data_IF_742236427754
#
_entry.id   IF_742236427754
#
_cell.length_a   1.000
_cell.length_b   1.000
_cell.length_c   1.000
_cell.angle_alpha   90.00
_cell.angle_beta   90.00
_cell.angle_gamma   90.00
#
_symmetry.space_group_name_H-M   'P 1'
#
loop_
_entity.id
_entity.type
_entity.pdbx_description
1 polymer ?
#
# COMPACT_ATOMS: atom_id res chain seq x y z
N UNK A 1 3.90 -64.18 4.18
CA UNK A 1 3.71 -62.68 5.21
C UNK A 1 3.62 -61.76 4.22
N UNK A 2 3.47 -60.94 3.68
CA UNK A 2 3.89 -59.69 2.50
C UNK A 2 3.86 -58.13 3.82
N UNK A 3 5.03 -57.40 4.08
CA UNK A 3 4.70 -56.50 5.03
C UNK A 3 4.69 -55.31 3.49
N UNK A 4 3.74 -54.36 3.51
CA UNK A 4 3.50 -53.21 3.03
C UNK A 4 4.31 -52.52 3.95
N UNK A 5 4.94 -51.61 3.33
CA UNK A 5 5.48 -50.86 4.02
C UNK A 5 4.72 -49.84 3.05
N UNK A 6 3.68 -48.51 3.28
CA UNK A 6 3.15 -47.72 3.23
C UNK A 6 4.26 -46.31 3.12
N UNK A 7 4.39 -45.86 1.96
CA UNK A 7 5.44 -44.66 1.73
C UNK A 7 4.68 -43.62 1.82
N UNK A 8 5.02 -42.96 3.00
CA UNK A 8 4.80 -41.42 3.46
C UNK A 8 5.70 -40.50 2.12
N UNK A 9 4.90 -39.80 1.05
CA UNK A 9 4.97 -39.21 0.17
C UNK A 9 4.36 -37.83 0.09
N UNK A 10 5.80 -36.40 0.77
CA UNK A 10 5.50 -35.31 0.64
C UNK A 10 4.01 -34.30 0.16
N UNK A 11 3.92 -33.99 1.44
CA UNK A 11 2.60 -32.81 0.86
C UNK A 11 3.43 -31.40 1.42
N UNK A 12 4.31 -31.05 0.10
CA UNK A 12 4.93 -29.44 0.95
C UNK A 12 4.52 -28.50 -0.59
N UNK A 13 4.09 -27.71 -1.20
CA UNK A 13 4.13 -27.14 -2.02
C UNK A 13 2.13 -26.33 -2.03
N UNK A 14 2.00 -26.00 -0.69
CA UNK A 14 1.08 -25.23 -1.01
C UNK A 14 1.57 -23.19 -0.34
N UNK A 15 2.78 -23.20 0.30
CA UNK A 15 3.28 -21.76 1.21
C UNK A 15 3.61 -20.93 -0.17
N UNK A 16 3.80 -20.98 -1.26
CA UNK A 16 4.60 -20.24 -1.96
C UNK A 16 3.56 -18.67 -2.55
N UNK A 17 2.46 -19.63 -3.36
CA UNK A 17 1.15 -18.66 -3.68
C UNK A 17 0.45 -17.83 -2.86
N UNK A 18 0.22 -18.42 -1.15
CA UNK A 18 -0.08 -17.64 -0.32
C UNK A 18 0.12 -16.09 0.15
N UNK A 19 1.58 -16.44 0.31
CA UNK A 19 2.37 -15.33 0.14
C UNK A 19 2.51 -13.98 -0.77
N UNK A 20 2.35 -13.90 -1.49
CA UNK A 20 2.47 -13.14 -2.93
C UNK A 20 1.40 -12.29 -2.55
N UNK A 21 0.38 -13.36 -2.40
CA UNK A 21 -1.41 -12.80 -2.33
C UNK A 21 -1.58 -12.19 -0.82
N UNK A 22 -0.95 -12.22 -0.16
CA UNK A 22 -1.24 -11.36 1.13
C UNK A 22 -0.26 -10.27 1.09
N UNK A 23 0.67 -10.05 0.59
CA UNK A 23 1.71 -8.71 0.16
C UNK A 23 1.35 -7.48 -0.88
N UNK A 24 0.52 -8.64 -1.93
CA UNK A 24 -0.65 -7.19 -2.80
C UNK A 24 -1.52 -6.86 -1.92
N UNK A 25 -2.26 -8.04 -1.01
CA UNK A 25 -3.38 -7.51 -0.17
C UNK A 25 -3.09 -6.03 0.99
N UNK A 26 -1.83 -6.46 1.01
CA UNK A 26 -1.24 -5.50 2.01
C UNK A 26 -1.26 -4.22 1.26
N UNK A 27 -0.19 -4.19 -0.05
CA UNK A 27 -0.59 -2.96 -0.89
C UNK A 27 -1.88 -2.11 -1.25
N UNK A 28 -2.66 -3.18 -1.46
CA UNK A 28 -4.06 -2.84 -1.69
C UNK A 28 -4.64 -1.94 -0.27
N UNK A 29 -4.79 -2.46 0.28
CA UNK A 29 -5.45 -1.93 1.73
C UNK A 29 -4.59 -0.88 2.25
N UNK A 30 -3.42 -0.61 2.15
CA UNK A 30 -2.69 0.34 2.60
C UNK A 30 -2.90 1.86 1.61
N UNK A 31 -3.53 1.57 0.34
CA UNK A 31 -3.56 2.35 -0.75
C UNK A 31 -5.06 2.91 -0.49
N UNK A 32 -5.67 2.05 0.00
CA UNK A 32 -7.09 2.05 0.54
C UNK A 32 -7.15 2.85 1.46
N UNK A 33 -6.45 3.00 2.46
CA UNK A 33 -6.55 3.66 3.92
C UNK A 33 -5.66 5.17 3.71
N UNK A 34 -4.83 5.15 2.98
CA UNK A 34 -4.28 6.31 2.10
C UNK A 34 -4.80 7.56 1.35
N UNK A 35 -5.74 7.10 1.27
CA UNK A 35 -6.87 7.78 0.22
C UNK A 35 -7.97 8.44 1.75
N UNK A 36 -8.22 7.61 2.63
CA UNK A 36 -8.94 8.25 3.71
C UNK A 36 -8.20 9.16 4.42
N UNK A 37 -6.69 8.30 4.73
CA UNK A 37 -6.31 9.66 5.45
C UNK A 37 -5.71 10.78 5.04
N UNK A 38 -5.27 11.09 3.72
CA UNK A 38 -5.60 12.18 2.60
C UNK A 38 -6.53 13.13 3.28
N UNK A 39 -7.89 12.49 2.93
CA UNK A 39 -8.93 13.56 2.53
C UNK A 39 -9.75 13.63 4.04
N UNK A 40 -8.83 12.69 5.09
CA UNK A 40 -9.92 13.08 6.14
C UNK A 40 -8.63 14.37 6.91
N UNK A 41 -7.17 14.34 6.49
CA UNK A 41 -6.17 14.89 7.35
C UNK A 41 -5.76 13.85 8.74
N UNK A 42 -5.78 12.75 8.89
CA UNK A 42 -5.78 12.01 9.58
C UNK A 42 -4.93 10.46 9.29
N UNK A 43 -3.29 10.80 9.64
CA UNK A 43 -2.62 9.64 9.11
C UNK A 43 -2.61 8.39 10.39
N UNK A 44 -3.35 8.52 11.35
CA UNK A 44 -3.51 7.25 12.05
C UNK A 44 -4.39 6.11 11.39
N UNK A 45 -5.29 6.53 10.34
CA UNK A 45 -5.69 5.60 9.82
C UNK A 45 -4.88 4.49 8.85
N UNK A 46 -3.91 4.98 9.52
CA UNK A 46 -2.55 4.51 8.23
C UNK A 46 -2.12 2.84 9.52
N UNK A 47 -2.20 3.44 10.71
CA UNK A 47 -1.81 2.41 11.76
C UNK A 47 -1.68 1.14 11.62
N UNK A 48 -2.64 0.39 11.26
CA UNK A 48 -2.76 -1.18 10.82
C UNK A 48 -1.71 -1.85 9.41
N UNK A 49 -1.70 -0.58 8.64
CA UNK A 49 -1.18 -1.15 7.18
C UNK A 49 0.44 -0.69 6.93
N UNK A 50 0.49 0.86 8.10
CA UNK A 50 1.68 1.03 7.30
C UNK A 50 2.59 0.81 8.62
N UNK A 51 4.15 1.10 8.45
CA UNK A 51 4.74 1.01 9.75
C UNK A 51 4.91 2.51 10.34
N UNK A 52 5.04 3.32 11.65
CA UNK A 52 5.41 4.53 11.73
C UNK A 52 6.24 5.23 11.15
N UNK A 53 7.23 4.53 10.66
CA UNK A 53 8.10 5.02 9.56
C UNK A 53 7.20 5.98 8.24
N UNK A 54 6.50 5.35 7.68
CA UNK A 54 5.53 5.32 6.80
C UNK A 54 4.52 6.67 6.72
N UNK A 55 3.82 6.24 8.13
CA UNK A 55 3.01 6.66 8.90
C UNK A 55 3.41 8.69 8.90
N UNK A 56 4.78 8.76 9.58
CA UNK A 56 5.13 10.20 9.70
C UNK A 56 5.62 10.50 8.67
N UNK A 57 5.62 9.78 7.63
CA UNK A 57 5.90 10.59 6.47
C UNK A 57 4.64 11.36 5.55
N UNK A 58 3.91 10.15 5.46
CA UNK A 58 2.16 11.05 5.11
C UNK A 58 1.69 12.14 6.12
N UNK A 59 1.84 11.69 7.14
CA UNK A 59 1.26 12.77 8.34
C UNK A 59 2.39 14.35 8.04
N UNK A 60 3.64 14.12 7.99
CA UNK A 60 4.06 15.12 7.54
C UNK A 60 3.68 15.72 6.12
N UNK A 61 3.03 15.16 5.09
CA UNK A 61 2.50 15.80 3.68
C UNK A 61 1.10 16.18 4.31
N UNK A 62 0.50 15.71 5.31
CA UNK A 62 -1.11 16.56 5.60
C UNK A 62 -0.92 17.69 6.33
N UNK A 63 -0.26 17.19 6.93
CA UNK A 63 0.82 18.66 7.93
C UNK A 63 0.70 19.84 6.79
N UNK A 64 1.51 19.45 5.53
CA UNK A 64 1.13 20.81 4.42
C UNK A 64 0.56 21.17 3.89
N UNK A 65 -0.47 20.14 3.82
CA UNK A 65 -1.98 20.12 3.06
C UNK A 65 -3.00 21.30 4.18
N UNK A 66 -2.62 21.08 5.16
CA UNK A 66 -3.45 21.58 6.45
C UNK A 66 -3.06 23.19 6.51
N UNK A 67 -1.50 23.45 6.01
CA UNK A 67 -1.21 24.97 6.13
C UNK A 67 -1.38 25.94 4.90
N UNK A 68 -1.62 24.37 4.19
CA UNK A 68 -2.29 24.95 2.45
C UNK A 68 -3.84 25.08 2.58
N UNK A 69 -4.34 25.04 3.32
CA UNK A 69 -5.76 25.30 3.98
C UNK A 69 -6.57 23.95 3.24
N UNK A 70 -6.34 23.17 2.61
CA UNK A 70 -6.92 21.73 1.96
C UNK A 70 -6.76 20.39 2.11
N UNK A 71 -7.52 19.70 1.61
CA UNK A 71 -7.21 18.49 2.13
C UNK A 71 -7.24 17.73 0.65
N UNK A 72 -6.26 16.43 0.33
CA UNK A 72 -6.63 15.84 -0.88
C UNK A 72 -7.28 14.89 -1.12
N UNK A 73 -8.06 14.54 -1.70
CA UNK A 73 -9.22 13.09 -2.57
C UNK A 73 -8.53 12.89 -3.34
N UNK A 74 -8.36 11.78 -3.41
CA UNK A 74 -7.94 10.43 -3.94
C UNK A 74 -8.72 9.23 -4.49
N UNK A 75 -8.34 8.93 -5.57
CA UNK A 75 -8.94 7.52 -5.90
C UNK A 75 -8.03 6.72 -6.88
N UNK A 76 -7.60 5.49 -6.43
CA UNK A 76 -6.83 4.48 -7.34
C UNK A 76 -7.26 3.66 -8.30
N UNK A 77 -7.21 4.66 -9.86
CA UNK A 77 -8.12 4.21 -10.97
C UNK A 77 -7.77 2.57 -11.60
N UNK A 78 -6.40 2.42 -11.52
CA UNK A 78 -5.51 1.38 -11.47
C UNK A 78 -4.45 0.97 -11.09
N UNK A 79 -4.22 -0.57 -10.31
CA UNK A 79 -3.31 -0.68 -10.00
C UNK A 79 -2.71 -2.42 -10.59
N UNK A 80 -1.52 -2.20 -11.35
CA UNK A 80 -1.50 -3.46 -11.93
C UNK A 80 0.59 -3.83 -10.77
N UNK A 81 0.51 -4.92 -10.41
CA UNK A 81 1.49 -5.49 -9.73
C UNK A 81 2.44 -5.96 -10.86
N UNK A 82 3.84 -5.40 -11.09
CA UNK A 82 4.61 -5.84 -11.98
C UNK A 82 5.72 -7.01 -11.57
N UNK A 83 6.48 -7.08 -10.55
CA UNK A 83 7.26 -7.50 -9.63
C UNK A 83 6.74 -7.68 -7.63
N UNK A 84 7.04 -8.80 -7.79
CA UNK A 84 7.34 -9.19 -5.73
C UNK A 84 8.35 -9.95 -5.70
N UNK A 85 9.14 -8.82 -5.17
CA UNK A 85 10.40 -9.73 -4.46
C UNK A 85 10.61 -9.66 -3.13
N UNK A 86 10.54 -10.75 -2.48
CA UNK A 86 9.93 -11.21 -0.82
C UNK A 86 11.92 -12.01 -0.14
N UNK A 87 12.10 -11.41 1.07
CA UNK A 87 13.53 -11.68 1.37
C UNK A 87 12.99 -11.98 2.92
N UNK A 88 12.80 -13.35 3.58
CA UNK A 88 12.53 -13.58 4.72
C UNK A 88 11.27 -12.14 5.14
N UNK A 89 11.19 -11.44 5.78
CA UNK A 89 10.14 -10.34 6.92
C UNK A 89 10.29 -9.08 5.97
N UNK A 90 11.18 -9.17 4.98
CA UNK A 90 10.80 -8.07 4.31
C UNK A 90 10.20 -8.01 2.95
N UNK A 91 10.01 -7.44 1.96
CA UNK A 91 9.29 -7.42 0.76
C UNK A 91 9.64 -6.35 -0.16
N UNK A 92 9.72 -6.22 -1.12
CA UNK A 92 9.50 -5.00 -2.47
C UNK A 92 8.77 -5.49 -3.29
N UNK A 93 7.94 -4.22 -4.04
CA UNK A 93 6.64 -4.27 -4.88
C UNK A 93 6.82 -3.09 -5.86
N UNK A 94 6.96 -3.54 -7.29
CA UNK A 94 6.55 -2.90 -7.98
C UNK A 94 5.29 -2.77 -8.64
N UNK A 95 5.09 -1.66 -9.00
CA UNK A 95 3.26 -1.62 -9.81
C UNK A 95 3.51 -0.15 -10.60
N UNK A 96 2.77 -0.51 -11.51
CA UNK A 96 2.07 0.87 -12.21
C UNK A 96 0.78 1.00 -11.72
N UNK A 97 0.77 2.40 -11.64
CA UNK A 97 -0.48 3.09 -10.93
C UNK A 97 -1.08 3.98 -11.86
N UNK A 98 -2.59 4.38 -11.76
CA UNK A 98 -3.12 5.85 -12.46
C UNK A 98 -3.94 5.86 -11.01
N UNK A 99 -3.01 7.25 -10.55
CA UNK A 99 -4.45 8.14 -10.02
C UNK A 99 -5.19 9.16 -10.33
N UNK A 100 -6.17 9.22 -10.03
CA UNK A 100 -7.14 10.76 -9.94
C UNK A 100 -7.58 11.46 -8.58
N UNK A 101 -7.09 12.39 -8.77
CA UNK A 101 -7.23 13.27 -7.40
C UNK A 101 -7.56 14.74 -7.69
N UNK A 102 -8.18 15.34 -6.48
CA UNK A 102 -8.48 16.91 -6.18
C UNK A 102 -8.23 17.61 -4.97
N UNK A 103 -7.84 18.35 -4.59
CA UNK A 103 -7.94 19.23 -3.70
C UNK A 103 -9.72 19.46 -3.16
N UNK A 104 -9.32 19.83 -1.66
CA UNK A 104 -11.22 20.44 -0.89
C UNK A 104 -10.42 21.32 0.07
N UNK A 105 -11.66 22.67 -0.03
CA UNK A 105 -10.81 23.69 1.64
C UNK A 105 -11.20 23.04 2.82
N UNK A 106 -9.85 22.41 3.62
CA UNK A 106 -10.61 22.22 4.80
C UNK A 106 -11.63 22.29 5.85
N UNK A 107 -12.31 23.42 5.33
CA UNK A 107 -13.03 23.93 6.85
C UNK A 107 -14.18 23.27 6.04
N UNK A 108 -14.61 23.94 4.50
CA UNK A 108 -16.05 24.05 3.80
C UNK A 108 -16.13 22.54 3.54
N UNK A 109 -15.29 21.83 3.68
CA UNK A 109 -15.37 20.24 2.39
C UNK A 109 -15.07 20.62 0.83
N UNK A 110 -15.47 21.88 0.51
CA UNK A 110 -15.76 22.75 -1.00
C UNK A 110 -14.46 21.89 -1.57
N UNK A 111 -15.05 21.71 -3.22
CA UNK A 111 -13.75 21.84 -3.91
C UNK A 111 -13.43 22.44 -4.53
N UNK A 112 -11.83 22.73 -4.92
CA UNK A 112 -11.00 24.05 -4.65
C UNK A 112 -9.93 23.76 -6.29
N UNK A 113 -10.16 22.67 -6.47
CA UNK A 113 -9.27 21.90 -7.71
C UNK A 113 -10.08 21.39 -9.26
N UNK A 114 -9.70 21.24 -10.07
CA UNK A 114 -9.84 20.01 -11.15
C UNK A 114 -9.38 18.74 -10.83
N UNK A 115 -9.81 17.89 -11.44
CA UNK A 115 -8.87 16.33 -11.45
C UNK A 115 -8.13 16.65 -11.88
N UNK A 116 -7.14 16.11 -11.63
CA UNK A 116 -5.33 15.35 -11.81
C UNK A 116 -5.43 14.15 -12.04
N UNK A 117 -5.23 13.81 -13.20
CA UNK A 117 -4.70 12.11 -13.72
C UNK A 117 -3.41 12.24 -13.20
N UNK A 118 -2.56 11.30 -12.92
CA UNK A 118 -1.23 10.93 -12.67
C UNK A 118 -1.10 9.36 -13.02
N UNK A 119 0.72 9.39 -13.85
CA UNK A 119 0.52 7.60 -13.59
C UNK A 119 1.94 7.24 -13.24
N UNK A 120 2.38 6.31 -11.80
CA UNK A 120 3.49 6.36 -10.99
C UNK A 120 3.76 4.55 -11.93
N UNK A 121 5.12 4.76 -12.02
CA UNK A 121 5.84 3.68 -11.04
C UNK A 121 6.19 3.61 -9.95
N UNK A 122 5.37 2.83 -9.16
CA UNK A 122 5.82 2.88 -7.78
C UNK A 122 6.44 1.91 -7.20
N UNK A 123 7.37 2.31 -6.39
CA UNK A 123 8.54 0.88 -5.16
C UNK A 123 7.89 0.66 -4.01
N UNK A 124 6.95 -0.24 -3.60
CA UNK A 124 6.32 -0.38 -2.10
C UNK A 124 7.90 -1.18 -1.19
N UNK A 125 8.14 -0.84 -0.12
CA UNK A 125 9.43 -1.31 1.10
C UNK A 125 8.02 -2.01 1.98
N UNK A 126 8.06 -3.21 2.28
CA UNK A 126 7.09 -4.14 2.87
C UNK A 126 8.00 -4.49 4.32
N UNK A 127 7.65 -4.29 5.20
CA UNK A 127 7.74 -5.58 6.91
C UNK A 127 6.88 -5.89 7.19
N UNK A 128 7.42 -7.40 7.38
CA UNK A 128 6.18 -8.53 8.14
C UNK A 128 6.34 -8.15 9.66
N UNK A 129 5.07 -6.96 10.21
CA UNK A 129 5.32 -6.81 11.91
C UNK A 129 3.83 -6.96 12.64
N UNK A 130 4.19 -7.41 13.52
CA UNK A 130 2.68 -7.43 13.97
C UNK A 130 1.91 -8.45 13.56
N UNK A 131 2.66 -10.01 13.10
CA UNK A 131 1.81 -10.86 12.54
C UNK A 131 1.13 -10.81 11.27
N UNK A 132 1.85 -9.40 10.08
CA UNK A 132 0.81 -8.74 9.32
C UNK A 132 1.76 -8.19 8.26
N UNK A 133 1.52 -8.28 6.82
CA UNK A 133 2.68 -7.10 6.16
C UNK A 133 2.40 -5.99 6.20
N UNK A 134 3.32 -4.77 6.80
CA UNK A 134 2.71 -3.35 6.23
C UNK A 134 3.80 -2.76 5.69
N UNK A 135 3.56 -1.63 5.19
CA UNK A 135 3.80 -0.86 4.17
C UNK A 135 5.19 0.19 4.90
N UNK A 136 6.55 0.03 4.66
CA UNK A 136 7.30 0.94 5.81
C UNK A 136 8.20 2.39 4.48
N UNK A 137 7.59 2.07 3.41
CA UNK A 137 8.11 2.96 2.31
C UNK A 137 7.82 2.94 0.91
N UNK A 138 7.12 4.25 0.50
CA UNK A 138 6.69 4.09 -0.62
C UNK A 138 7.67 5.33 -1.37
N UNK A 139 8.74 4.77 -2.92
CA UNK A 139 9.21 5.72 -3.71
C UNK A 139 8.80 5.72 -4.67
N UNK A 140 8.86 6.60 -5.78
CA UNK A 140 8.17 7.00 -7.24
C UNK A 140 9.71 6.46 -7.95
N UNK A 141 9.58 5.69 -8.54
CA UNK A 141 10.90 5.44 -9.48
C UNK A 141 10.49 6.38 -10.95
N UNK A 142 9.06 6.21 -11.28
CA UNK A 142 8.82 7.46 -12.52
C UNK A 142 7.87 7.80 -12.38
N UNK A 143 7.53 9.09 -12.75
CA UNK A 143 6.44 9.70 -12.83
C UNK A 143 5.72 10.30 -14.78
N UNK A 144 4.72 10.10 -14.77
CA UNK A 144 4.38 10.10 -16.48
C UNK A 144 2.69 10.67 -16.41
#
# INVERSE_FOLDING_TARGET
MKRFSVGFLCIVILFACSSKTEIKNAVIAYNRQLTEALSTGNAARLQYFATMNQIGRVDSYILYLKGEKKLLVSDLKKLKFLKIDRQGQEAKVWTEEQWVYYYIDLKTRERVSKDETVYYQTVYTLKFQDGHWMVDRVDIDKER
#
